data_IF_632646294585
#
_entry.id   IF_632646294585
#
_cell.length_a   1.000
_cell.length_b   1.000
_cell.length_c   1.000
_cell.angle_alpha   90.00
_cell.angle_beta   90.00
_cell.angle_gamma   90.00
#
_symmetry.space_group_name_H-M   'P 1'
#
loop_
_entity.id
_entity.type
_entity.pdbx_description
1 polymer ?
#
# COMPACT_ATOMS: atom_id res chain seq x y z
N UNK A 1 21.12 -13.20 -7.11
CA UNK A 1 19.38 -13.55 -7.55
C UNK A 1 18.91 -12.22 -8.68
N UNK A 2 18.64 -11.21 -8.39
CA UNK A 2 18.08 -10.23 -9.90
C UNK A 2 18.91 -10.22 -10.67
N UNK A 3 20.28 -9.77 -10.39
CA UNK A 3 20.98 -9.55 -10.98
C UNK A 3 21.57 -10.49 -12.05
N UNK A 4 21.72 -12.06 -11.63
CA UNK A 4 21.54 -13.09 -12.64
C UNK A 4 20.27 -13.25 -12.90
N UNK A 5 19.63 -13.44 -12.72
CA UNK A 5 18.23 -13.20 -13.25
C UNK A 5 17.76 -12.30 -15.03
N UNK A 6 17.92 -11.03 -14.49
CA UNK A 6 17.96 -10.00 -15.32
C UNK A 6 19.54 -10.14 -16.42
N UNK A 7 20.29 -10.93 -16.22
CA UNK A 7 21.53 -11.51 -17.34
C UNK A 7 21.36 -12.18 -18.07
N UNK A 8 20.06 -13.46 -17.49
CA UNK A 8 20.05 -14.74 -18.02
C UNK A 8 18.53 -13.79 -18.65
N UNK A 9 17.94 -13.24 -18.75
CA UNK A 9 16.96 -12.71 -19.32
C UNK A 9 17.23 -11.95 -20.75
N UNK A 10 18.29 -11.25 -20.40
CA UNK A 10 18.96 -10.14 -21.41
C UNK A 10 20.00 -11.17 -22.46
N UNK A 11 20.03 -12.64 -22.02
CA UNK A 11 20.71 -13.57 -22.85
C UNK A 11 19.52 -14.61 -23.52
N UNK A 12 18.41 -14.18 -23.71
CA UNK A 12 17.27 -14.91 -24.15
C UNK A 12 16.64 -15.77 -23.19
N UNK A 13 16.99 -16.03 -22.13
CA UNK A 13 16.03 -17.17 -21.08
C UNK A 13 14.75 -16.41 -20.94
N UNK A 14 13.97 -15.66 -21.13
CA UNK A 14 13.41 -14.33 -21.52
C UNK A 14 11.67 -15.54 -21.18
N UNK A 15 12.15 -16.86 -22.20
CA UNK A 15 10.61 -18.14 -22.40
C UNK A 15 10.70 -18.90 -20.82
N UNK A 16 11.67 -18.97 -19.91
CA UNK A 16 11.67 -19.73 -18.45
C UNK A 16 11.22 -19.27 -17.51
N UNK A 17 9.76 -19.97 -17.47
CA UNK A 17 8.72 -19.48 -16.26
C UNK A 17 9.34 -19.58 -14.94
N UNK A 18 10.02 -20.44 -14.73
CA UNK A 18 10.95 -20.62 -13.50
C UNK A 18 11.94 -19.08 -13.08
N UNK A 19 12.84 -18.97 -14.20
CA UNK A 19 13.46 -17.87 -13.87
C UNK A 19 12.57 -16.50 -13.76
N UNK A 20 11.61 -16.18 -14.60
CA UNK A 20 10.60 -15.09 -14.52
C UNK A 20 10.12 -15.19 -13.12
N UNK A 21 9.52 -16.26 -12.16
CA UNK A 21 9.24 -16.73 -10.48
C UNK A 21 10.62 -16.59 -9.56
N UNK A 22 11.47 -16.70 -10.22
CA UNK A 22 12.40 -16.59 -9.50
C UNK A 22 13.14 -14.91 -9.27
N UNK A 23 12.74 -14.53 -10.67
CA UNK A 23 12.61 -12.89 -10.31
C UNK A 23 11.75 -12.17 -9.64
N UNK A 24 10.71 -12.33 -10.09
CA UNK A 24 9.10 -12.19 -8.90
C UNK A 24 9.51 -12.22 -7.72
N UNK A 25 9.86 -13.41 -7.03
CA UNK A 25 10.40 -13.31 -5.72
C UNK A 25 11.16 -12.60 -5.43
N UNK A 26 12.66 -12.33 -5.98
CA UNK A 26 13.43 -11.37 -5.72
C UNK A 26 12.91 -9.94 -5.46
N UNK A 27 12.23 -9.50 -6.53
CA UNK A 27 11.57 -7.96 -6.50
C UNK A 27 10.60 -7.68 -5.54
N UNK A 28 10.05 -9.12 -5.08
CA UNK A 28 9.03 -8.95 -3.73
C UNK A 28 10.05 -8.60 -3.01
N UNK A 29 10.83 -9.40 -2.10
CA UNK A 29 11.95 -9.15 -1.21
C UNK A 29 12.47 -7.31 -0.97
N UNK A 30 12.44 -7.22 -2.23
CA UNK A 30 13.34 -5.79 -2.46
C UNK A 30 12.18 -4.64 -2.34
N UNK A 31 10.60 -5.64 -2.26
CA UNK A 31 9.31 -4.34 -2.47
C UNK A 31 9.36 -3.64 -3.20
N UNK A 32 9.59 -4.37 -4.49
CA UNK A 32 9.27 -3.77 -6.05
C UNK A 32 8.08 -4.42 -6.34
N UNK A 33 6.77 -4.38 -5.77
CA UNK A 33 5.50 -5.10 -5.98
C UNK A 33 4.99 -5.24 -7.46
N UNK A 34 5.13 -3.50 -7.87
CA UNK A 34 4.63 -3.79 -9.45
C UNK A 34 5.46 -4.27 -10.76
N UNK A 35 6.71 -4.54 -10.39
CA UNK A 35 7.41 -4.92 -10.80
C UNK A 35 7.85 -6.71 -11.19
N UNK A 36 7.28 -7.23 -9.05
CA UNK A 36 7.36 -8.44 -9.13
C UNK A 36 5.36 -9.06 -10.09
N UNK A 37 4.48 -8.34 -9.61
CA UNK A 37 3.14 -9.01 -10.60
C UNK A 37 3.18 -8.85 -12.09
N UNK A 38 3.99 -7.63 -12.45
CA UNK A 38 4.19 -7.88 -14.06
C UNK A 38 5.43 -9.05 -14.78
N UNK A 39 6.32 -9.25 -13.55
CA UNK A 39 6.94 -10.61 -14.18
C UNK A 39 6.45 -11.76 -13.88
N UNK A 40 5.29 -12.07 -13.27
CA UNK A 40 4.69 -13.06 -12.86
C UNK A 40 3.41 -13.30 -13.80
N UNK A 41 3.20 -12.23 -14.46
CA UNK A 41 2.05 -11.82 -15.35
C UNK A 41 2.37 -12.25 -16.98
N UNK A 42 3.25 -12.13 -17.09
CA UNK A 42 4.18 -12.52 -18.57
C UNK A 42 4.59 -13.99 -18.06
N UNK A 43 4.91 -14.49 -16.61
CA UNK A 43 5.24 -15.97 -17.07
C UNK A 43 4.05 -16.84 -17.28
N UNK A 44 2.38 -16.57 -16.86
CA UNK A 44 1.75 -17.34 -16.76
C UNK A 44 1.27 -17.32 -18.52
N UNK A 45 1.49 -16.28 -19.00
CA UNK A 45 1.15 -16.57 -20.83
C UNK A 45 2.23 -17.68 -21.30
N UNK A 46 3.56 -17.37 -20.66
CA UNK A 46 4.54 -18.31 -21.16
C UNK A 46 3.72 -19.71 -20.75
N UNK A 47 3.55 -20.21 -19.94
CA UNK A 47 3.09 -21.66 -19.51
C UNK A 47 1.31 -22.19 -20.21
N UNK A 48 0.92 -20.90 -20.41
CA UNK A 48 -0.48 -21.76 -21.38
C UNK A 48 0.30 -21.71 -22.55
N UNK A 49 1.33 -21.32 -23.32
CA UNK A 49 1.70 -21.66 -24.78
C UNK A 49 2.41 -22.77 -24.82
N UNK A 50 3.14 -23.30 -23.44
CA UNK A 50 4.20 -24.31 -23.48
C UNK A 50 3.96 -25.46 -22.36
N UNK A 51 3.21 -26.61 -22.15
CA UNK A 51 2.77 -27.09 -20.64
C UNK A 51 3.99 -27.84 -20.63
N UNK A 52 4.76 -28.52 -21.62
CA UNK A 52 6.01 -29.17 -21.59
C UNK A 52 6.95 -29.26 -20.46
N UNK A 53 6.85 -27.91 -19.95
CA UNK A 53 8.04 -27.53 -18.73
C UNK A 53 7.75 -27.79 -17.15
N UNK A 54 6.10 -28.03 -17.22
CA UNK A 54 5.50 -28.08 -15.54
C UNK A 54 6.32 -28.98 -14.59
N UNK A 55 6.98 -29.88 -15.30
CA UNK A 55 7.33 -31.38 -14.31
C UNK A 55 8.73 -31.28 -13.77
N UNK A 56 9.65 -30.07 -14.25
CA UNK A 56 10.57 -29.75 -13.84
C UNK A 56 10.75 -29.56 -12.46
N UNK A 57 11.44 -30.40 -11.61
CA UNK A 57 11.64 -30.18 -9.91
C UNK A 57 12.43 -28.87 -9.90
N UNK A 58 12.62 -27.94 -8.93
CA UNK A 58 13.43 -26.76 -8.51
C UNK A 58 13.35 -26.40 -7.36
N UNK A 59 14.47 -26.39 -6.33
CA UNK A 59 14.44 -26.51 -5.20
C UNK A 59 13.91 -27.78 -4.68
N UNK A 60 13.67 -29.24 -5.16
CA UNK A 60 12.50 -29.92 -4.59
C UNK A 60 11.10 -29.76 -4.51
N UNK A 61 10.62 -28.63 -5.25
CA UNK A 61 9.64 -28.32 -5.79
C UNK A 61 9.43 -28.92 -6.95
N UNK A 62 7.96 -29.02 -7.27
CA UNK A 62 7.39 -28.95 -8.95
C UNK A 62 7.61 -26.96 -9.29
N UNK A 63 7.94 -26.66 -10.56
CA UNK A 63 8.08 -25.97 -11.42
C UNK A 63 6.80 -24.99 -11.12
N UNK A 64 5.91 -25.31 -11.78
CA UNK A 64 4.43 -24.88 -11.36
C UNK A 64 3.92 -24.92 -10.02
N UNK A 65 3.95 -25.27 -9.33
CA UNK A 65 4.16 -25.55 -7.73
C UNK A 65 4.94 -23.82 -7.01
N UNK A 66 5.90 -23.78 -7.68
CA UNK A 66 6.86 -22.49 -6.98
C UNK A 66 6.54 -21.15 -7.80
N UNK A 67 6.03 -21.34 -8.68
CA UNK A 67 5.23 -20.22 -9.39
C UNK A 67 4.07 -19.88 -9.01
N UNK A 68 3.05 -20.48 -8.11
CA UNK A 68 1.95 -20.30 -7.89
C UNK A 68 1.94 -20.26 -6.33
N UNK A 69 3.54 -20.21 -5.55
CA UNK A 69 3.60 -19.77 -4.28
C UNK A 69 3.81 -18.04 -4.17
N UNK A 70 4.57 -18.08 -5.09
CA UNK A 70 5.12 -16.85 -5.58
C UNK A 70 4.06 -16.01 -5.78
N UNK A 71 3.20 -16.32 -6.69
CA UNK A 71 1.77 -15.86 -6.90
C UNK A 71 0.81 -15.13 -5.94
N UNK A 72 1.00 -16.10 -4.88
CA UNK A 72 0.47 -16.38 -3.72
C UNK A 72 1.13 -15.16 -2.70
N UNK A 73 2.49 -15.16 -2.55
CA UNK A 73 2.97 -14.09 -2.07
C UNK A 73 3.13 -12.65 -2.37
N UNK A 74 2.81 -12.20 -3.68
CA UNK A 74 2.84 -11.19 -4.46
C UNK A 74 1.07 -10.55 -4.34
N UNK A 75 0.64 -11.69 -4.35
CA UNK A 75 -1.01 -11.25 -4.47
C UNK A 75 -0.99 -10.82 -2.33
N UNK A 76 -0.83 -11.46 -1.52
CA UNK A 76 -0.60 -11.04 -0.28
C UNK A 76 -0.09 -9.72 0.02
N UNK A 77 0.83 -9.37 -0.34
CA UNK A 77 1.55 -8.17 0.06
C UNK A 77 0.72 -7.07 -1.02
N UNK A 78 0.05 -7.31 -2.39
CA UNK A 78 -0.46 -5.96 -2.78
C UNK A 78 -2.08 -6.30 -2.47
N UNK A 79 -2.66 -7.01 -1.47
CA UNK A 79 -3.77 -7.09 -0.41
C UNK A 79 -5.13 -7.96 -1.13
N UNK A 80 -5.01 -8.92 -2.71
CA UNK A 80 -5.68 -9.73 -3.03
C UNK A 80 -5.41 -11.04 -2.41
N UNK A 81 -6.07 -10.84 -1.26
CA UNK A 81 -6.16 -12.07 -0.39
C UNK A 81 -6.67 -13.60 -1.05
N UNK A 82 -8.09 -13.22 -1.80
CA UNK A 82 -8.93 -14.09 -2.80
C UNK A 82 -8.09 -14.88 -3.53
N UNK A 83 -7.10 -14.41 -4.33
CA UNK A 83 -6.42 -14.79 -5.12
C UNK A 83 -5.28 -15.44 -4.92
N UNK A 84 -4.43 -14.54 -3.55
CA UNK A 84 -3.32 -15.35 -2.71
C UNK A 84 -3.91 -16.73 -2.41
N UNK A 85 -5.04 -17.11 -1.79
CA UNK A 85 -5.48 -18.24 -1.51
C UNK A 85 -5.81 -19.12 -2.62
N UNK A 86 -6.36 -18.78 -3.91
CA UNK A 86 -7.07 -19.34 -4.92
C UNK A 86 -5.51 -19.93 -5.44
N UNK A 87 -4.31 -18.98 -5.06
CA UNK A 87 -2.62 -19.41 -6.10
C UNK A 87 -2.55 -20.32 -5.16
N UNK A 88 -2.42 -20.12 -3.56
CA UNK A 88 -1.76 -21.20 -2.86
C UNK A 88 -2.53 -22.56 -3.10
N UNK A 89 -4.09 -22.88 -3.16
CA UNK A 89 -4.68 -24.02 -3.41
C UNK A 89 -4.18 -24.64 -4.35
N UNK A 90 -3.65 -23.44 -5.96
CA UNK A 90 -3.08 -24.47 -6.77
C UNK A 90 -1.79 -24.79 -7.11
N UNK A 91 -1.41 -24.39 -6.43
CA UNK A 91 0.75 -24.92 -5.62
C UNK A 91 -0.21 -25.87 -5.10
N UNK A 92 -1.08 -26.18 -3.89
CA UNK A 92 -1.27 -27.59 -2.91
C UNK A 92 -1.74 -28.44 -4.02
N UNK A 93 -2.65 -28.15 -5.04
CA UNK A 93 -2.90 -29.46 -5.81
C UNK A 93 -2.06 -29.47 -6.88
N UNK A 94 -0.92 -28.89 -7.16
CA UNK A 94 0.19 -29.69 -7.95
C UNK A 94 1.22 -29.91 -6.98
N UNK A 95 1.57 -29.78 -6.56
CA UNK A 95 2.52 -30.52 -5.16
C UNK A 95 1.91 -30.66 -3.89
N UNK A 96 1.19 -31.85 -3.82
CA UNK A 96 -0.11 -32.42 -2.56
C UNK A 96 1.43 -32.65 -1.43
N UNK A 97 2.22 -33.25 -1.58
CA UNK A 97 3.31 -33.83 -1.21
C UNK A 97 4.32 -33.24 -0.21
N UNK A 98 4.59 -31.90 -0.22
CA UNK A 98 5.10 -30.77 -0.25
C UNK A 98 4.60 -30.07 0.91
N UNK A 99 5.91 -29.80 2.59
CA UNK A 99 4.94 -29.27 3.22
C UNK A 99 5.28 -28.08 3.40
N UNK A 100 6.20 -26.62 2.95
CA UNK A 100 6.43 -25.80 2.52
C UNK A 100 4.84 -25.31 1.80
N UNK A 101 4.28 -26.39 1.26
CA UNK A 101 3.82 -25.33 0.23
C UNK A 101 1.75 -25.60 1.12
N UNK A 102 2.01 -26.61 2.12
CA UNK A 102 0.99 -26.92 3.53
C UNK A 102 0.84 -25.83 3.87
N UNK A 103 2.00 -25.33 4.17
CA UNK A 103 2.25 -24.14 5.65
C UNK A 103 1.88 -22.95 5.17
N UNK A 104 2.22 -22.65 3.81
CA UNK A 104 1.85 -21.54 3.10
C UNK A 104 0.38 -21.05 3.09
N UNK A 105 -0.37 -22.17 2.38
CA UNK A 105 -1.73 -22.40 1.94
C UNK A 105 -2.29 -22.19 3.62
N UNK A 106 -1.79 -23.04 4.42
CA UNK A 106 -2.34 -22.20 6.27
C UNK A 106 -2.08 -20.94 6.35
N UNK A 107 -1.10 -20.35 6.53
CA UNK A 107 -0.85 -19.09 6.73
C UNK A 107 -1.31 -18.09 5.69
N UNK A 108 -1.66 -18.16 4.69
CA UNK A 108 -2.19 -17.43 3.47
C UNK A 108 -3.74 -17.33 3.55
N UNK A 109 -4.15 -18.81 4.25
CA UNK A 109 -5.95 -18.76 4.89
C UNK A 109 -5.93 -17.83 6.28
N UNK A 110 -4.80 -17.95 7.08
CA UNK A 110 -4.97 -17.39 8.62
C UNK A 110 -4.88 -16.14 8.20
N UNK A 111 -4.38 -15.43 7.40
CA UNK A 111 -3.86 -14.32 7.42
C UNK A 111 -5.27 -13.65 6.51
N UNK A 112 -5.98 -14.17 5.57
CA UNK A 112 -7.33 -13.96 5.06
C UNK A 112 -8.54 -13.54 5.52
N UNK A 113 -8.55 -14.83 7.14
CA UNK A 113 -9.53 -14.68 7.67
C UNK A 113 -9.56 -13.68 8.64
N UNK A 114 -7.72 -13.53 9.73
CA UNK A 114 -7.73 -12.46 9.62
C UNK A 114 -8.06 -11.43 9.78
N UNK A 115 -7.98 -10.68 7.97
CA UNK A 115 -8.10 -9.53 7.54
C UNK A 115 -9.86 -9.39 7.84
N UNK A 116 -10.11 -10.54 7.09
CA UNK A 116 -11.81 -10.40 6.95
C UNK A 116 -13.03 -10.40 8.22
N UNK A 117 -12.11 -10.30 9.27
CA UNK A 117 -13.14 -10.53 10.79
C UNK A 117 -12.44 -9.31 11.27
N UNK A 118 -11.41 -8.62 10.87
CA UNK A 118 -11.13 -7.01 11.14
C UNK A 118 -11.69 -6.21 10.68
N UNK A 119 -11.89 -6.58 9.27
CA UNK A 119 -12.87 -5.47 8.37
C UNK A 119 -14.60 -5.26 9.20
N UNK A 120 -14.92 -6.90 9.53
CA UNK A 120 -16.54 -6.98 9.91
C UNK A 120 -16.25 -6.08 11.10
N UNK A 121 -15.30 -6.25 12.29
CA UNK A 121 -15.14 -5.33 13.05
C UNK A 121 -15.02 -3.58 13.22
N UNK A 122 -14.15 -3.91 12.42
CA UNK A 122 -14.22 -2.31 11.65
C UNK A 122 -15.81 -1.69 11.20
N UNK A 123 -16.02 -2.71 10.51
CA UNK A 123 -17.35 -1.67 9.86
C UNK A 123 -18.58 -1.88 11.09
N UNK A 124 -18.84 -2.60 11.63
CA UNK A 124 -19.62 -2.82 13.40
C UNK A 124 -18.82 -0.96 14.27
N UNK A 125 -17.50 -0.84 13.87
CA UNK A 125 -17.17 0.31 14.60
C UNK A 125 -16.72 -0.21 16.22
N UNK A 126 -16.12 -1.71 16.06
CA UNK A 126 -15.63 -2.25 17.27
C UNK A 126 -14.01 -2.01 16.66
N UNK A 127 -13.01 -0.98 16.87
CA UNK A 127 -12.01 -1.04 16.32
C UNK A 127 -11.09 -1.64 17.02
N UNK A 128 -11.72 -1.99 18.77
CA UNK A 128 -10.40 -2.90 19.50
C UNK A 128 -9.93 -4.31 18.86
N UNK A 129 -11.43 -4.99 18.64
CA UNK A 129 -11.53 -6.07 18.26
C UNK A 129 -10.42 -6.35 16.54
N UNK A 130 -11.18 -5.18 16.02
CA UNK A 130 -10.57 -4.98 14.39
C UNK A 130 -8.88 -4.77 14.86
N UNK A 131 -8.28 -3.97 15.46
CA UNK A 131 -6.72 -3.95 15.54
C UNK A 131 -6.27 -5.19 16.42
N UNK A 132 -7.20 -5.93 16.87
CA UNK A 132 -6.51 -7.64 17.55
C UNK A 132 -6.94 -8.59 16.01
N UNK A 133 -7.65 -8.82 15.85
CA UNK A 133 -7.80 -9.62 14.52
C UNK A 133 -6.46 -9.34 13.78
N UNK A 134 -6.47 -7.85 13.46
CA UNK A 134 -5.72 -7.51 11.94
C UNK A 134 -4.24 -8.31 12.54
N UNK A 135 -4.00 -7.89 14.13
CA UNK A 135 -2.53 -8.39 15.04
C UNK A 135 -2.85 -9.78 14.57
N UNK A 136 -3.56 -10.53 14.65
CA UNK A 136 -3.38 -12.03 14.47
C UNK A 136 -3.05 -12.49 12.88
N UNK A 137 -3.56 -11.91 12.36
CA UNK A 137 -3.02 -12.44 11.04
C UNK A 137 -1.34 -11.76 10.81
N UNK A 138 -1.35 -10.38 10.79
CA UNK A 138 0.16 -10.48 11.23
C UNK A 138 1.43 -11.46 11.93
N UNK A 139 0.91 -12.31 12.96
CA UNK A 139 1.60 -13.15 13.73
C UNK A 139 2.06 -13.86 12.32
N UNK A 140 1.06 -14.36 11.02
CA UNK A 140 1.67 -15.15 10.32
C UNK A 140 1.85 -14.49 8.83
N UNK A 141 1.86 -13.45 8.95
CA UNK A 141 2.83 -12.43 7.68
C UNK A 141 3.26 -11.04 8.16
N UNK A 142 3.87 -10.90 8.91
CA UNK A 142 4.97 -10.24 9.62
C UNK A 142 5.49 -9.17 8.88
N UNK A 143 5.09 -8.76 7.31
CA UNK A 143 5.37 -8.09 6.36
C UNK A 143 3.94 -8.14 5.66
N UNK A 144 2.65 -8.23 6.16
CA UNK A 144 1.93 -7.79 5.40
C UNK A 144 1.69 -5.76 5.28
N UNK A 145 1.75 -5.43 4.10
CA UNK A 145 1.75 -3.71 4.62
C UNK A 145 -0.15 -3.57 4.75
N UNK A 146 -0.91 -4.57 3.89
CA UNK A 146 -2.33 -4.01 4.19
C UNK A 146 -2.83 -4.41 5.77
N UNK A 147 -2.38 -5.34 6.03
CA UNK A 147 -3.10 -5.40 7.61
C UNK A 147 -1.94 -4.15 8.63
N UNK A 148 -1.51 -4.10 8.96
CA UNK A 148 -0.63 -3.08 8.91
C UNK A 148 -0.88 -1.86 8.71
N UNK A 149 -1.74 -1.21 7.87
CA UNK A 149 -1.98 -0.05 7.18
C UNK A 149 -3.79 -0.37 7.87
N UNK A 150 -4.59 -1.21 7.85
CA UNK A 150 -5.56 -1.72 8.60
C UNK A 150 -5.84 -1.15 9.83
N UNK A 151 -4.78 -2.08 10.52
CA UNK A 151 -4.38 -1.75 11.98
C UNK A 151 -3.99 -0.84 12.68
N UNK A 152 -3.37 0.37 11.46
CA UNK A 152 -3.44 1.59 11.64
C UNK A 152 -4.21 2.67 11.76
N UNK A 153 -5.30 2.53 10.85
CA UNK A 153 -6.45 2.98 10.89
C UNK A 153 -7.43 2.58 12.24
N UNK A 154 -7.47 1.79 12.71
CA UNK A 154 -7.92 1.49 14.15
C UNK A 154 -7.47 2.14 15.04
N UNK A 155 -6.09 2.05 15.10
CA UNK A 155 -5.73 2.67 16.39
C UNK A 155 -5.85 4.47 16.35
N UNK A 156 -6.13 4.57 14.82
CA UNK A 156 -5.77 6.32 14.62
C UNK A 156 -7.76 6.50 15.60
N UNK A 157 -8.53 5.78 15.17
CA UNK A 157 -9.88 5.40 15.80
C UNK A 157 -9.86 5.40 17.46
N UNK A 158 -8.95 4.72 17.84
CA UNK A 158 -9.33 4.53 19.57
C UNK A 158 -8.53 5.31 19.81
N UNK A 159 -7.45 6.79 19.38
CA UNK A 159 -7.08 7.44 20.32
C UNK A 159 -5.19 7.36 20.04
N UNK A 160 -4.60 6.04 19.45
CA UNK A 160 -3.74 5.54 19.51
C UNK A 160 -3.10 6.16 18.43
N UNK A 161 -2.59 7.51 18.08
CA UNK A 161 -2.01 7.84 17.20
C UNK A 161 -0.57 7.98 16.91
N UNK A 162 0.27 7.78 18.04
CA UNK A 162 1.67 7.03 18.26
C UNK A 162 1.83 5.32 17.55
N UNK A 163 1.15 4.60 17.91
CA UNK A 163 0.86 3.26 17.65
C UNK A 163 0.43 3.01 16.02
N UNK A 164 -0.42 3.85 15.62
CA UNK A 164 -0.85 4.19 14.57
C UNK A 164 0.66 4.75 13.53
N UNK A 165 0.64 5.98 13.74
CA UNK A 165 2.11 6.10 13.04
C UNK A 165 3.20 4.75 13.16
N UNK A 166 3.15 3.87 14.11
CA UNK A 166 4.11 2.98 13.81
C UNK A 166 3.98 1.90 13.22
N UNK A 167 2.63 1.56 12.44
CA UNK A 167 2.04 0.92 11.62
C UNK A 167 2.14 1.08 10.42
N UNK A 168 1.76 2.78 9.89
CA UNK A 168 1.98 3.35 9.05
C UNK A 168 3.70 3.13 8.39
N UNK A 169 4.66 3.17 9.48
CA UNK A 169 5.84 3.64 8.74
C UNK A 169 6.23 2.01 8.48
N UNK A 170 5.96 0.90 9.17
CA UNK A 170 5.89 -0.42 8.30
C UNK A 170 5.25 -0.48 7.23
N UNK A 171 3.62 -0.03 7.14
CA UNK A 171 3.18 -0.42 5.62
C UNK A 171 4.12 0.75 4.69
N UNK A 172 4.80 1.85 5.15
CA UNK A 172 5.30 2.93 4.02
C UNK A 172 6.92 2.09 3.38
N UNK A 173 7.67 1.68 4.73
CA UNK A 173 9.02 0.69 4.22
C UNK A 173 8.50 -0.02 3.41
N UNK A 174 7.17 -0.81 3.19
CA UNK A 174 7.12 -1.93 2.41
C UNK A 174 6.37 -1.36 1.23
N UNK A 175 5.38 -0.38 1.23
CA UNK A 175 4.88 0.29 0.02
C UNK A 175 4.95 1.89 0.55
N UNK A 176 5.96 2.54 -0.48
CA UNK A 176 6.32 4.26 0.24
C UNK A 176 5.13 4.56 -0.47
N UNK A 177 4.51 4.16 -1.75
CA UNK A 177 3.31 5.04 -2.29
C UNK A 177 2.09 4.34 -1.71
N UNK A 178 1.89 4.06 -0.84
CA UNK A 178 0.61 3.45 0.42
C UNK A 178 -0.11 4.68 0.64
N UNK A 179 -1.27 5.03 -0.47
CA UNK A 179 -1.52 6.09 -0.20
C UNK A 179 -2.85 6.41 1.12
N UNK A 180 -3.16 5.42 1.72
CA UNK A 180 -4.35 4.86 2.69
C UNK A 180 -3.50 5.37 3.78
N UNK A 181 -2.24 4.80 4.02
CA UNK A 181 -1.12 4.56 5.33
C UNK A 181 -0.45 6.36 5.02
N UNK A 182 -0.11 6.77 4.38
CA UNK A 182 -0.03 8.45 4.06
C UNK A 182 -0.87 9.13 4.81
N UNK A 183 -2.21 9.15 4.58
CA UNK A 183 -2.82 9.89 4.54
C UNK A 183 -3.24 9.72 6.60
N UNK A 184 -3.38 8.34 6.74
CA UNK A 184 -3.73 8.01 8.25
C UNK A 184 -2.51 8.74 9.04
N UNK A 185 -1.26 7.86 8.56
CA UNK A 185 -0.23 8.40 9.10
C UNK A 185 -0.27 10.28 9.46
N UNK A 186 -0.40 11.21 8.05
CA UNK A 186 -0.74 12.82 8.18
C UNK A 186 -1.43 13.38 9.25
N UNK A 187 -2.76 12.25 9.12
CA UNK A 187 -3.92 12.51 10.38
C UNK A 187 -3.53 12.25 11.69
N UNK A 188 -2.99 11.20 11.57
CA UNK A 188 -2.03 10.94 13.09
C UNK A 188 -1.39 11.51 13.66
N UNK A 189 0.23 12.43 12.88
CA UNK A 189 0.98 13.54 13.25
C UNK A 189 0.22 14.93 13.79
N UNK A 190 -1.14 15.11 12.33
CA UNK A 190 -2.04 16.27 13.23
C UNK A 190 -2.60 15.78 14.27
N UNK A 191 -3.15 14.95 15.01
CA UNK A 191 -3.67 14.79 16.16
C UNK A 191 -2.78 14.94 17.77
N UNK A 192 -0.99 14.53 17.14
CA UNK A 192 -0.41 15.05 17.86
C UNK A 192 0.04 16.10 17.90
N UNK A 193 -0.53 17.20 17.09
CA UNK A 193 0.48 18.28 17.22
C UNK A 193 1.47 18.37 16.13
N UNK A 194 2.54 17.58 15.49
CA UNK A 194 3.47 17.39 14.54
C UNK A 194 2.98 18.29 13.38
N UNK A 195 3.17 18.74 13.29
CA UNK A 195 2.02 19.76 12.03
C UNK A 195 3.37 19.63 11.07
N UNK A 196 4.44 20.21 11.46
CA UNK A 196 5.57 19.87 10.15
C UNK A 196 5.54 18.43 9.17
N UNK A 197 5.42 17.25 9.92
CA UNK A 197 4.94 16.30 9.44
C UNK A 197 4.11 15.82 8.91
N UNK A 198 2.85 15.99 9.14
CA UNK A 198 1.97 15.94 8.63
C UNK A 198 1.63 17.04 7.19
N UNK A 199 2.42 18.30 7.15
CA UNK A 199 2.59 18.69 5.70
C UNK A 199 2.70 18.15 5.16
N UNK A 200 4.37 17.42 5.41
CA UNK A 200 5.19 16.59 4.61
C UNK A 200 4.36 14.96 3.71
N UNK A 201 3.72 14.53 4.68
CA UNK A 201 2.94 13.29 3.99
C UNK A 201 1.60 14.06 3.09
N UNK A 202 0.45 15.14 3.66
CA UNK A 202 0.14 15.74 2.72
C UNK A 202 0.32 16.27 1.41
N UNK A 203 1.38 17.19 1.37
CA UNK A 203 1.90 17.29 0.42
C UNK A 203 2.66 16.25 -0.42
N UNK A 204 3.28 15.10 -0.39
CA UNK A 204 3.32 14.26 -0.76
C UNK A 204 1.93 13.13 -1.79
N UNK A 205 1.27 13.28 -0.75
CA UNK A 205 -0.62 13.04 -1.49
C UNK A 205 -1.29 14.24 -2.53
N UNK A 206 -0.51 15.30 -2.03
CA UNK A 206 -1.40 16.09 -2.82
C UNK A 206 -0.84 16.06 -4.51
N UNK A 207 1.07 16.06 -4.37
CA UNK A 207 1.32 15.94 -5.36
C UNK A 207 1.07 14.13 -6.08
N UNK A 208 1.02 13.26 -5.74
CA UNK A 208 -0.02 12.58 -6.12
C UNK A 208 -1.50 12.26 -6.72
N UNK A 209 -1.83 13.31 -5.87
CA UNK A 209 -3.56 13.49 -6.12
C UNK A 209 -3.58 14.88 -5.94
N UNK A 210 -3.41 15.42 -7.62
CA UNK A 210 -3.78 17.02 -7.32
C UNK A 210 -5.22 17.16 -7.22
N UNK A 211 -6.63 16.62 -7.74
CA UNK A 211 -7.66 16.90 -7.95
C UNK A 211 -8.14 16.77 -6.73
N UNK A 212 -7.74 15.88 -5.76
CA UNK A 212 -8.52 15.71 -4.28
C UNK A 212 -8.53 16.71 -3.22
N UNK A 213 -9.62 16.78 -3.60
CA UNK A 213 -9.99 18.31 -2.38
C UNK A 213 -9.86 18.15 -1.12
N UNK A 214 -10.02 16.77 -0.38
CA UNK A 214 -9.99 16.15 0.79
C UNK A 214 -8.58 16.27 1.36
N UNK A 215 -7.69 15.43 0.49
CA UNK A 215 -6.04 16.10 1.06
C UNK A 215 -5.99 17.66 0.53
N UNK A 216 -6.62 18.35 -0.09
CA UNK A 216 -6.55 19.49 -0.10
C UNK A 216 -6.28 20.32 0.78
N UNK A 217 -7.74 20.49 1.69
CA UNK A 217 -8.76 20.79 3.13
C UNK A 217 -7.62 20.60 3.95
N UNK A 218 -7.43 19.24 4.22
CA UNK A 218 -6.32 18.74 5.51
C UNK A 218 -4.70 19.25 5.31
N UNK A 219 -4.31 19.54 4.10
CA UNK A 219 -3.04 20.14 4.02
C UNK A 219 -3.02 21.59 4.05
N UNK A 220 -4.14 22.27 3.31
CA UNK A 220 -4.20 23.59 4.06
C UNK A 220 -4.45 23.63 5.38
N UNK A 221 -5.16 23.28 5.49
CA UNK A 221 -5.31 22.75 7.64
C UNK A 221 -3.88 22.57 8.78
N UNK A 222 -3.20 21.79 7.84
CA UNK A 222 -1.84 21.68 8.64
C UNK A 222 -0.87 22.37 8.64
N UNK A 223 -1.12 23.44 7.64
CA UNK A 223 -0.09 24.58 6.92
C UNK A 223 -0.53 25.75 7.69
N UNK A 224 -1.49 25.89 8.01
CA UNK A 224 -2.08 27.11 9.11
C UNK A 224 -1.56 26.03 10.32
N UNK A 225 -2.25 25.50 10.76
CA UNK A 225 -1.81 25.21 12.25
C UNK A 225 0.19 25.43 12.53
N UNK A 226 0.79 24.61 11.58
CA UNK A 226 2.16 25.20 11.78
C UNK A 226 2.56 26.17 11.73
N UNK A 227 2.12 27.65 10.83
CA UNK A 227 2.24 28.55 11.06
C UNK A 227 1.49 28.92 12.23
N UNK A 228 0.44 28.71 12.92
CA UNK A 228 0.29 29.56 13.89
C UNK A 228 1.13 28.44 15.10
N UNK A 229 1.82 27.38 15.21
CA UNK A 229 2.70 27.01 16.22
C UNK A 229 3.91 27.60 16.22
N UNK A 230 4.23 28.79 15.23
CA UNK A 230 5.32 29.14 15.00
C UNK A 230 5.03 30.58 15.41
N UNK A 231 4.01 30.68 15.89
CA UNK A 231 3.15 32.17 16.13
C UNK A 231 3.61 33.35 15.18
N UNK A 232 3.50 32.49 13.70
CA UNK A 232 2.62 33.36 12.93
C UNK A 232 1.75 34.10 12.44
N UNK A 233 1.31 35.36 12.32
CA UNK A 233 0.03 35.98 12.02
C UNK A 233 -1.11 35.02 10.93
N UNK A 234 -1.56 34.41 10.88
CA UNK A 234 -2.52 33.59 10.15
C UNK A 234 -4.23 33.90 9.78
N UNK A 235 -4.46 35.91 10.14
CA UNK A 235 -5.44 36.04 9.92
C UNK A 235 -5.86 35.88 7.97
N UNK A 236 -6.90 35.99 7.74
CA UNK A 236 -7.46 35.84 6.47
C UNK A 236 -7.23 34.18 5.70
N UNK A 237 -6.63 33.33 6.63
CA UNK A 237 -6.61 32.20 5.54
C UNK A 237 -7.74 31.84 5.62
N UNK A 238 -8.87 31.28 4.58
CA UNK A 238 -9.76 30.43 4.12
C UNK A 238 -9.82 29.65 3.34
N UNK A 239 -9.66 28.37 3.15
CA UNK A 239 -9.70 27.62 2.03
C UNK A 239 -10.42 27.30 1.24
N UNK A 240 -10.64 27.66 0.15
CA UNK A 240 -11.40 27.50 -0.92
C UNK A 240 -12.45 28.48 -1.05
N UNK A 241 -11.91 30.13 -0.61
CA UNK A 241 -12.46 31.28 -1.07
C UNK A 241 -13.08 31.61 -2.23
N UNK A 242 -14.66 32.11 -2.09
CA UNK A 242 -15.51 32.15 -3.30
C UNK A 242 -14.36 32.73 -4.60
N UNK A 243 -14.72 32.21 -5.63
CA UNK A 243 -13.74 32.62 -7.21
C UNK A 243 -14.79 33.63 -7.58
N UNK A 244 -15.10 34.35 -7.36
CA UNK A 244 -15.68 35.74 -8.05
C UNK A 244 -15.33 35.47 -9.42
N UNK A 245 -15.70 35.48 -10.59
CA UNK A 245 -15.54 35.38 -11.52
C UNK A 245 -15.49 36.80 -11.91
N UNK A 246 -14.59 37.70 -12.12
CA UNK A 246 -14.27 39.15 -12.28
C UNK A 246 -14.87 39.60 -13.88
N UNK A 247 -15.95 40.02 -13.98
CA UNK A 247 -17.18 39.89 -15.33
C UNK A 247 -16.53 41.78 -16.23
N UNK A 248 -15.73 42.43 -15.28
CA UNK A 248 -15.83 43.87 -15.10
C UNK A 248 -14.92 44.39 -14.85
N UNK A 249 -13.96 45.64 -15.24
CA UNK A 249 -12.09 45.91 -15.44
C UNK A 249 -12.79 46.95 -13.47
N UNK A 250 -14.04 47.40 -13.06
CA UNK A 250 -13.79 48.12 -11.86
C UNK A 250 -13.91 46.69 -10.89
N UNK A 251 -14.66 45.38 -10.54
CA UNK A 251 -14.05 44.34 -9.82
C UNK A 251 -12.75 44.06 -9.98
N UNK A 252 -12.11 44.30 -10.61
CA UNK A 252 -10.94 43.27 -10.96
C UNK A 252 -9.95 45.04 -9.94
N UNK A 253 -10.51 45.69 -10.90
CA UNK A 253 -9.12 46.98 -9.73
C UNK A 253 -9.98 47.16 -8.08
N UNK A 254 -10.91 46.78 -7.89
CA UNK A 254 -11.61 46.82 -6.25
C UNK A 254 -11.00 45.36 -5.82
N UNK A 255 -10.49 44.23 -6.68
CA UNK A 255 -10.25 42.80 -6.15
C UNK A 255 -8.49 43.40 -6.07
N UNK A 256 -7.87 44.06 -6.47
CA UNK A 256 -6.64 44.19 -6.46
C UNK A 256 -6.66 45.53 -5.28
N UNK A 257 -7.05 46.29 -4.73
CA UNK A 257 -6.91 47.28 -4.19
C UNK A 257 -7.92 46.99 -2.26
N UNK A 258 -8.04 45.43 -2.39
CA UNK A 258 -7.99 45.13 -1.05
C UNK A 258 -6.97 44.76 -0.54
N UNK A 259 -6.20 44.92 0.93
CA UNK A 259 -5.49 44.35 1.03
C UNK A 259 -5.18 42.83 2.02
N UNK A 260 -4.80 42.39 1.16
CA UNK A 260 -5.10 40.61 1.62
C UNK A 260 -5.01 39.54 0.37
N UNK A 261 -6.07 39.64 -0.89
CA UNK A 261 -6.12 38.67 -1.59
C UNK A 261 -5.34 38.69 -2.71
N UNK A 262 -4.17 38.12 -2.59
CA UNK A 262 -3.28 37.47 -3.81
C UNK A 262 -1.89 37.17 -3.91
N UNK A 263 -1.48 36.03 -3.52
CA UNK A 263 -0.30 34.97 -4.09
C UNK A 263 -0.93 34.09 -4.48
N UNK A 264 -0.17 33.57 -5.28
CA UNK A 264 -0.45 32.10 -6.47
C UNK A 264 -0.08 30.98 -5.89
#
# INVERSE_FOLDING_TARGET
>A
MLREADAAIAAGADSCPLLMASRAEALLRLHRLVEADSALSNAVELEKSCPSCAETKFFGMVSGSYMYIVRAKVDMALGRFDDAVKAAEKSRQTDSSNLEVTILLDNVRLVAAARDEGNKFFNTGNYAEASTAYGEGLRHDPENPVLYCNRAACRWKLGQWERSIHDCNKTLGIQPDYRKALLTRAASYAKLERWAEAVRDYEDLRNKLPDNTEVAESLFHAQVALKTSRGEEVSNMKFGGEVEKITCKEQFQAAMSLPGELQF
#
